data_IF_958987934885
#
_entry.id   IF_958987934885
#
_cell.length_a   1.000
_cell.length_b   1.000
_cell.length_c   1.000
_cell.angle_alpha   90.00
_cell.angle_beta   90.00
_cell.angle_gamma   90.00
#
_symmetry.space_group_name_H-M   'P 1'
#
loop_
_entity.id
_entity.type
_entity.pdbx_description
1 polymer ?
#
# COMPACT_ATOMS: atom_id res chain seq x y z
N UNK A 1 -5.32 1.28 -1.98
CA UNK A 1 -4.14 1.18 -1.40
C UNK A 1 -3.48 1.24 -0.36
N UNK A 2 -2.67 -0.05 -0.08
CA UNK A 2 -2.47 -0.64 1.66
C UNK A 2 -0.95 -0.07 1.69
N UNK A 3 -0.99 0.83 2.47
CA UNK A 3 0.29 1.33 2.97
C UNK A 3 0.93 1.10 4.56
N UNK A 4 -0.30 0.97 5.18
CA UNK A 4 0.42 0.90 6.56
C UNK A 4 0.38 -0.88 7.24
N UNK A 5 1.48 -1.55 6.84
CA UNK A 5 1.52 -2.47 7.50
C UNK A 5 2.00 -2.39 8.81
N UNK A 6 1.58 -3.23 10.09
CA UNK A 6 1.53 -2.77 11.07
C UNK A 6 3.37 -4.16 11.28
N UNK A 7 4.11 -3.66 11.99
CA UNK A 7 5.41 -3.62 12.88
C UNK A 7 5.42 -5.26 13.37
N UNK A 8 6.08 -6.06 12.85
CA UNK A 8 6.04 -8.07 13.10
C UNK A 8 7.47 -6.95 14.35
N UNK A 9 6.43 -6.68 15.91
CA UNK A 9 6.87 -6.71 17.13
C UNK A 9 8.19 -8.46 17.21
N UNK A 10 9.51 -7.79 16.94
CA UNK A 10 10.22 -9.01 17.14
C UNK A 10 10.49 -8.87 18.62
N UNK A 11 10.45 -10.53 19.61
CA UNK A 11 9.91 -10.58 21.20
C UNK A 11 11.62 -10.78 21.42
N UNK A 12 12.89 -10.89 20.53
CA UNK A 12 14.23 -11.01 21.25
C UNK A 12 14.90 -9.97 20.28
N UNK A 13 15.41 -8.98 19.81
CA UNK A 13 16.31 -8.58 18.97
C UNK A 13 15.89 -7.11 18.69
N UNK A 14 17.23 -6.44 18.59
CA UNK A 14 17.45 -4.63 18.79
C UNK A 14 17.01 -4.72 16.63
N UNK A 15 15.67 -4.37 15.98
CA UNK A 15 15.95 -3.72 14.97
C UNK A 15 15.61 -4.82 13.95
N UNK A 16 14.64 -5.14 13.83
CA UNK A 16 14.04 -6.32 13.15
C UNK A 16 13.06 -5.58 11.89
N UNK A 17 13.66 -4.74 10.77
CA UNK A 17 12.94 -4.26 9.88
C UNK A 17 13.86 -4.46 8.60
N UNK A 18 13.75 -4.79 7.19
CA UNK A 18 14.20 -4.58 6.38
C UNK A 18 13.60 -3.64 5.32
N UNK A 19 13.87 -2.66 4.75
CA UNK A 19 13.72 -1.36 4.48
C UNK A 19 13.31 -2.33 2.93
N UNK A 20 12.28 -2.25 2.24
CA UNK A 20 12.18 -2.26 1.19
C UNK A 20 12.24 -1.20 0.21
N UNK A 21 12.65 -1.05 -1.17
CA UNK A 21 12.89 -0.16 -1.77
C UNK A 21 11.50 0.53 -2.60
N UNK A 22 10.82 -0.02 -2.67
CA UNK A 22 9.20 -0.15 -3.24
C UNK A 22 8.42 -0.57 -2.37
N UNK A 23 6.80 0.20 -2.74
CA UNK A 23 5.67 0.28 -2.17
C UNK A 23 4.54 -0.86 -2.51
N UNK A 24 4.30 -1.31 -1.95
CA UNK A 24 2.92 -2.54 -2.71
C UNK A 24 1.38 -2.19 -3.02
N UNK A 25 0.63 -2.35 -4.05
CA UNK A 25 -0.66 -2.39 -4.29
C UNK A 25 -1.25 -3.40 -4.37
N UNK A 26 -2.66 -3.68 -3.91
CA UNK A 26 -3.24 -4.40 -3.54
C UNK A 26 -4.50 -4.07 -4.51
N UNK A 27 -4.51 -5.41 -5.36
CA UNK A 27 -5.68 -5.45 -6.50
C UNK A 27 -7.04 -6.07 -6.24
N UNK A 28 -6.92 -7.12 -4.80
CA UNK A 28 -8.19 -7.29 -4.44
C UNK A 28 -7.90 -7.68 -2.64
N UNK A 29 -8.60 -7.69 -1.96
CA UNK A 29 -8.51 -7.62 -0.46
C UNK A 29 -7.69 -9.01 -0.10
N UNK A 30 -7.26 -10.20 -1.12
CA UNK A 30 -6.62 -11.10 -0.84
C UNK A 30 -5.60 -11.35 -1.81
N UNK A 31 -5.68 -10.19 -2.54
CA UNK A 31 -3.96 -9.89 -3.15
C UNK A 31 -2.62 -9.45 -2.43
N UNK A 32 -1.44 -10.45 -2.56
CA UNK A 32 -0.56 -10.45 -1.57
C UNK A 32 0.42 -8.74 -1.58
N UNK A 33 -0.21 -8.34 -2.57
CA UNK A 33 0.81 -6.86 -2.86
C UNK A 33 1.54 -7.12 -4.40
N UNK A 34 1.01 -6.04 -5.08
CA UNK A 34 2.28 -6.44 -6.09
C UNK A 34 2.71 -4.70 -5.90
N UNK A 35 4.58 -4.73 -6.48
CA UNK A 35 5.15 -3.91 -6.37
C UNK A 35 4.55 -2.68 -7.08
N UNK A 36 4.72 -0.70 -6.61
CA UNK A 36 4.57 -0.20 -6.82
C UNK A 36 5.64 0.60 -6.64
N UNK A 37 5.83 1.23 -8.25
CA UNK A 37 6.94 2.30 -8.03
C UNK A 37 6.26 3.63 -8.05
N UNK A 38 7.10 4.53 -7.77
CA UNK A 38 6.52 5.98 -7.87
C UNK A 38 7.98 6.76 -7.86
N UNK A 39 7.68 8.45 -8.60
CA UNK A 39 8.81 8.75 -8.99
C UNK A 39 8.80 10.09 -7.77
N UNK A 40 7.90 10.21 -7.12
CA UNK A 40 8.14 11.56 -6.07
C UNK A 40 6.81 11.31 -4.68
N UNK A 41 7.26 12.02 -3.74
CA UNK A 41 5.89 11.62 -2.75
C UNK A 41 4.42 11.95 -3.14
N UNK A 42 4.32 13.44 -4.00
CA UNK A 42 3.31 13.80 -4.71
C UNK A 42 2.67 12.84 -5.39
N UNK A 43 2.83 11.92 -6.56
CA UNK A 43 2.64 10.99 -7.22
C UNK A 43 1.92 9.65 -6.39
N UNK A 44 2.98 9.31 -5.32
CA UNK A 44 1.94 8.15 -4.31
C UNK A 44 0.79 9.26 -3.43
N UNK A 45 0.77 10.29 -2.92
CA UNK A 45 -0.66 10.37 -2.93
C UNK A 45 -1.47 10.68 -3.24
N UNK A 46 -1.05 11.42 -4.93
CA UNK A 46 -2.26 11.37 -5.83
C UNK A 46 -2.74 10.17 -6.13
N UNK A 47 -2.06 9.08 -6.64
CA UNK A 47 -2.60 8.00 -6.96
C UNK A 47 -3.05 7.27 -5.60
N UNK A 48 -3.17 7.47 -4.34
CA UNK A 48 -3.91 6.63 -3.40
C UNK A 48 -5.59 7.58 -3.24
N UNK A 49 -5.68 8.81 -3.79
CA UNK A 49 -6.79 9.09 -3.69
C UNK A 49 -7.45 8.97 -5.05
N UNK A 50 -6.58 8.68 -6.20
CA UNK A 50 -7.30 8.10 -7.24
C UNK A 50 -7.92 6.88 -7.29
N UNK A 51 -7.00 6.15 -6.48
CA UNK A 51 -7.83 4.78 -6.02
C UNK A 51 -8.71 4.71 -4.85
N UNK A 52 -8.89 5.15 -4.28
CA UNK A 52 -9.80 5.66 -3.38
C UNK A 52 -11.31 5.95 -3.81
N UNK A 53 -11.62 7.30 -5.29
CA UNK A 53 -12.66 7.93 -5.99
C UNK A 53 -12.96 6.79 -6.62
N UNK A 54 -12.39 5.64 -7.56
CA UNK A 54 -11.75 4.64 -8.69
C UNK A 54 -13.06 3.23 -7.43
N UNK A 55 -12.73 3.32 -5.90
CA UNK A 55 -13.23 2.22 -5.51
C UNK A 55 -14.14 2.61 -4.80
N UNK A 56 -14.97 3.71 -4.67
CA UNK A 56 -16.05 4.27 -4.27
C UNK A 56 -16.90 4.41 -5.33
N UNK A 57 -16.80 5.17 -6.73
CA UNK A 57 -17.51 4.94 -8.00
C UNK A 57 -18.09 3.34 -8.34
N UNK A 58 -17.19 2.41 -8.44
CA UNK A 58 -17.28 0.83 -8.48
C UNK A 58 -18.23 0.31 -7.86
N UNK A 59 -18.13 0.44 -6.25
CA UNK A 59 -19.20 0.59 -5.17
C UNK A 59 -20.99 1.23 -5.60
N UNK A 60 -20.93 2.04 -5.74
CA UNK A 60 -21.92 2.88 -5.91
C UNK A 60 -22.51 2.76 -6.87
N UNK A 61 -21.87 2.47 -8.44
CA UNK A 61 -22.22 1.79 -9.43
C UNK A 61 -23.20 0.40 -9.43
N UNK A 62 -23.44 -0.22 -8.50
CA UNK A 62 -23.82 -1.32 -8.02
C UNK A 62 -25.73 -1.37 -7.30
#
# INVERSE_FOLDING_TARGET
MDNAHGIKASKASKVNGKRHAYDHKHRHLSDKGVPYEFSSAFQLIEDFFIGIDDTIERLSSK
#
